data_IF_069460762353
#
_entry.id   IF_069460762353
#
_cell.length_a   1.000
_cell.length_b   1.000
_cell.length_c   1.000
_cell.angle_alpha   90.00
_cell.angle_beta   90.00
_cell.angle_gamma   90.00
#
_symmetry.space_group_name_H-M   'P 1'
#
loop_
_entity.id
_entity.type
_entity.pdbx_description
1 polymer ?
#
# COMPACT_ATOMS: atom_id res chain seq x y z
N UNK A 1 -30.37 -0.52 -37.30
CA UNK A 1 -30.48 -0.11 -36.17
C UNK A 1 -29.25 -0.93 -35.40
N UNK A 2 -28.05 -0.42 -35.43
CA UNK A 2 -26.74 -1.22 -34.82
C UNK A 2 -26.97 -1.17 -33.02
N UNK A 3 -27.64 -2.35 -32.73
CA UNK A 3 -27.53 -2.83 -30.95
C UNK A 3 -26.45 -2.93 -30.30
N UNK A 4 -25.70 -2.21 -29.80
CA UNK A 4 -24.76 -1.85 -28.94
C UNK A 4 -24.71 -2.94 -28.08
N UNK A 5 -23.81 -4.15 -28.12
CA UNK A 5 -23.73 -5.18 -27.58
C UNK A 5 -23.01 -4.27 -26.00
N UNK A 6 -23.46 -4.59 -25.04
CA UNK A 6 -22.99 -3.78 -23.26
C UNK A 6 -21.83 -5.39 -23.52
N UNK A 7 -20.43 -4.75 -23.24
CA UNK A 7 -19.92 -5.70 -22.80
C UNK A 7 -20.26 -5.80 -21.09
N UNK A 8 -20.44 -7.32 -20.95
CA UNK A 8 -21.00 -7.74 -19.61
C UNK A 8 -18.89 -7.91 -18.86
N UNK A 9 -18.16 -7.55 -18.16
CA UNK A 9 -16.89 -8.00 -17.72
C UNK A 9 -17.41 -9.41 -17.02
N UNK A 10 -16.83 -10.28 -17.57
CA UNK A 10 -16.91 -11.54 -17.13
C UNK A 10 -15.95 -11.64 -15.71
N UNK A 11 -16.31 -12.44 -14.61
CA UNK A 11 -15.44 -12.64 -13.51
C UNK A 11 -13.98 -13.31 -13.65
N UNK A 12 -14.35 -14.03 -14.98
CA UNK A 12 -13.00 -14.86 -15.49
C UNK A 12 -12.17 -13.95 -15.95
N UNK A 13 -12.14 -12.73 -16.36
CA UNK A 13 -11.01 -11.46 -16.47
C UNK A 13 -10.48 -11.05 -15.69
N UNK A 14 -11.62 -10.61 -14.31
CA UNK A 14 -10.68 -10.26 -13.05
C UNK A 14 -10.01 -11.27 -12.40
N UNK A 15 -10.24 -12.53 -12.56
CA UNK A 15 -9.21 -13.72 -12.04
C UNK A 15 -8.18 -13.83 -12.90
N UNK A 16 -7.90 -13.87 -13.93
CA UNK A 16 -6.34 -13.32 -15.47
C UNK A 16 -5.99 -12.30 -14.42
N UNK A 17 -6.64 -11.19 -14.30
CA UNK A 17 -5.97 -10.37 -14.00
C UNK A 17 -5.22 -10.09 -13.07
N UNK A 18 -5.89 -10.89 -11.54
CA UNK A 18 -4.97 -10.85 -10.42
C UNK A 18 -3.77 -12.04 -10.90
N UNK A 19 -4.69 -12.44 -11.43
CA UNK A 19 -3.29 -13.73 -11.55
C UNK A 19 -1.63 -13.07 -12.17
N UNK A 20 -2.49 -12.39 -13.08
CA UNK A 20 -1.23 -11.68 -13.52
C UNK A 20 -0.59 -10.58 -12.48
N UNK A 21 -0.85 -9.64 -11.90
CA UNK A 21 -0.51 -9.31 -10.95
C UNK A 21 0.47 -10.12 -9.62
N UNK A 22 -0.18 -10.88 -9.52
CA UNK A 22 0.00 -11.94 -8.43
C UNK A 22 1.84 -12.00 -9.21
N UNK A 23 1.74 -13.10 -10.88
CA UNK A 23 2.82 -13.29 -11.41
C UNK A 23 4.06 -12.41 -11.47
N UNK A 24 3.82 -11.20 -11.45
CA UNK A 24 4.38 -10.21 -11.80
C UNK A 24 5.05 -9.34 -10.04
N UNK A 25 4.49 -9.62 -9.25
CA UNK A 25 4.93 -9.34 -7.61
C UNK A 25 5.83 -10.25 -7.38
N UNK A 26 5.51 -11.81 -7.47
CA UNK A 26 6.61 -12.95 -7.65
C UNK A 26 7.53 -12.67 -8.12
N UNK A 27 7.62 -12.29 -9.33
CA UNK A 27 8.80 -12.03 -10.00
C UNK A 27 9.80 -10.86 -9.79
N UNK A 28 9.13 -10.18 -9.19
CA UNK A 28 9.80 -9.14 -8.36
C UNK A 28 10.19 -9.42 -7.27
N UNK A 29 9.76 -9.92 -6.75
CA UNK A 29 10.27 -10.53 -5.00
C UNK A 29 11.79 -11.76 -4.94
N UNK A 30 11.13 -12.24 -6.53
CA UNK A 30 12.47 -13.78 -6.79
C UNK A 30 13.52 -13.21 -6.68
N UNK A 31 13.48 -11.84 -7.92
CA UNK A 31 14.79 -11.13 -8.45
C UNK A 31 15.80 -10.46 -7.41
N UNK A 32 15.59 -10.98 -5.91
CA UNK A 32 15.74 -9.99 -5.10
C UNK A 32 15.95 -8.71 -5.07
N UNK A 33 15.20 -7.57 -5.60
CA UNK A 33 14.84 -6.58 -5.97
C UNK A 33 14.43 -5.91 -4.61
N UNK A 34 13.57 -6.55 -4.17
CA UNK A 34 12.99 -6.38 -2.58
C UNK A 34 13.77 -6.50 -1.65
N UNK A 35 15.44 -6.78 -1.67
CA UNK A 35 16.17 -7.40 -0.30
C UNK A 35 16.80 -6.03 0.00
N UNK A 36 17.27 -5.52 -1.55
CA UNK A 36 17.82 -3.68 -0.59
C UNK A 36 17.28 -3.33 0.13
N UNK A 37 18.45 -2.27 0.92
CA UNK A 37 17.88 -1.35 2.05
C UNK A 37 17.13 -0.18 1.13
N UNK A 38 17.56 0.21 0.20
CA UNK A 38 17.04 1.48 -0.16
C UNK A 38 15.61 1.45 -0.97
N UNK A 39 15.37 -0.01 -1.38
CA UNK A 39 13.98 -0.48 -2.05
C UNK A 39 13.14 -0.72 -0.87
N UNK A 40 13.08 -0.93 0.37
CA UNK A 40 12.51 -1.47 1.33
C UNK A 40 12.21 -0.14 1.94
N UNK A 41 13.13 1.21 1.83
CA UNK A 41 12.75 2.76 2.73
C UNK A 41 12.12 3.19 1.42
N UNK A 42 12.05 3.04 0.02
CA UNK A 42 11.47 3.90 -0.65
C UNK A 42 10.10 3.12 -0.85
N UNK A 43 10.04 1.86 -0.49
CA UNK A 43 8.59 1.61 -0.61
C UNK A 43 7.53 1.80 0.78
N UNK A 44 8.52 1.70 2.36
CA UNK A 44 7.45 2.65 3.13
C UNK A 44 7.44 4.35 3.27
N UNK A 45 8.26 4.45 2.39
CA UNK A 45 7.94 6.15 2.42
C UNK A 45 6.61 6.27 0.71
N UNK A 46 6.66 5.28 -0.10
CA UNK A 46 6.20 5.21 -0.70
C UNK A 46 4.56 4.98 0.03
N UNK A 47 3.94 3.96 0.84
CA UNK A 47 3.36 3.54 2.05
C UNK A 47 2.88 4.96 2.56
N UNK A 48 3.61 5.61 3.00
CA UNK A 48 3.32 6.85 4.10
C UNK A 48 2.69 8.19 3.23
N UNK A 49 2.85 8.38 2.10
CA UNK A 49 2.65 8.95 1.11
C UNK A 49 0.84 8.69 0.65
N UNK A 50 0.71 7.34 0.63
CA UNK A 50 -0.52 6.98 0.17
C UNK A 50 -1.07 7.29 1.15
N UNK A 51 -0.43 6.62 2.67
CA UNK A 51 -1.72 6.96 3.86
C UNK A 51 -2.10 8.53 4.13
N UNK A 52 -1.08 9.67 3.86
CA UNK A 52 -0.96 10.53 3.77
C UNK A 52 -2.20 11.45 3.08
N UNK A 53 -2.12 10.69 1.66
CA UNK A 53 -2.77 11.10 0.51
C UNK A 53 -4.63 11.51 0.53
N UNK A 54 -4.59 9.83 1.12
CA UNK A 54 -5.63 9.14 1.20
C UNK A 54 -6.36 8.79 2.57
N UNK A 55 -5.83 9.52 3.67
CA UNK A 55 -6.30 9.53 5.16
C UNK A 55 -7.76 9.50 4.77
N UNK A 56 -8.32 10.56 4.18
CA UNK A 56 -10.24 10.57 4.75
C UNK A 56 -10.77 9.36 4.13
N UNK A 57 -10.12 9.30 2.50
CA UNK A 57 -11.05 8.14 2.08
C UNK A 57 -10.82 6.42 2.70
N UNK A 58 -9.46 6.72 3.41
CA UNK A 58 -9.43 5.41 4.79
C UNK A 58 -10.38 5.26 5.72
N UNK A 59 -10.59 6.36 6.06
CA UNK A 59 -10.97 6.64 7.57
C UNK A 59 -12.31 6.93 7.04
N UNK A 60 -12.99 7.01 6.13
CA UNK A 60 -14.55 6.94 5.19
C UNK A 60 -14.59 5.16 5.04
N UNK A 61 -13.95 4.50 4.43
CA UNK A 61 -14.14 3.14 4.20
C UNK A 61 -14.09 2.62 5.86
N UNK A 62 -13.05 2.56 6.76
CA UNK A 62 -13.17 2.05 8.27
C UNK A 62 -14.39 2.21 8.65
N UNK A 63 -15.08 3.87 8.49
CA UNK A 63 -16.58 3.94 9.19
C UNK A 63 -17.54 2.72 8.37
N UNK A 64 -17.48 2.79 7.04
CA UNK A 64 -18.31 1.98 6.53
C UNK A 64 -18.36 0.20 6.25
N UNK A 65 -17.08 0.41 6.27
CA UNK A 65 -16.94 -1.03 6.80
C UNK A 65 -17.44 -1.80 7.98
N UNK A 66 -16.32 -1.03 8.88
CA UNK A 66 -16.46 -1.10 10.54
C UNK A 66 -17.23 -0.86 11.67
N UNK A 67 -18.27 0.04 10.52
CA UNK A 67 -18.90 1.32 11.42
C UNK A 67 -17.90 1.85 12.87
N UNK A 68 -16.74 2.24 12.73
CA UNK A 68 -16.14 2.31 13.94
C UNK A 68 -16.33 4.48 14.09
N UNK A 69 -16.27 4.83 14.96
CA UNK A 69 -16.09 6.17 15.14
C UNK A 69 -14.81 6.85 14.62
N UNK A 70 -14.98 8.26 14.28
CA UNK A 70 -14.25 8.34 13.83
C UNK A 70 -12.96 9.07 14.14
N UNK A 71 -12.69 9.06 16.00
CA UNK A 71 -11.53 9.40 16.79
C UNK A 71 -11.25 7.93 16.69
N UNK A 72 -11.24 6.89 17.09
CA UNK A 72 -11.28 5.95 17.34
C UNK A 72 -9.83 5.55 15.65
N UNK A 73 -10.68 5.68 14.37
CA UNK A 73 -9.96 6.01 13.24
C UNK A 73 -8.91 6.04 12.97
N UNK A 74 -9.38 7.78 13.26
CA UNK A 74 -7.79 8.62 13.54
C UNK A 74 -6.70 8.71 14.35
N UNK A 75 -6.79 8.13 15.62
CA UNK A 75 -5.90 7.33 16.21
C UNK A 75 -5.12 5.98 15.77
N UNK A 76 -5.75 5.08 15.18
CA UNK A 76 -5.11 3.82 14.49
C UNK A 76 -4.66 4.02 13.34
N UNK A 77 -4.62 5.82 12.50
CA UNK A 77 -3.92 5.92 11.31
C UNK A 77 -2.88 7.37 12.30
N UNK A 78 -2.59 7.78 12.98
CA UNK A 78 -1.81 8.75 13.75
C UNK A 78 -1.01 7.26 14.28
N UNK A 79 -1.46 6.09 14.74
CA UNK A 79 -0.08 5.49 15.70
C UNK A 79 0.63 4.93 14.54
N UNK A 80 0.05 4.63 13.15
CA UNK A 80 0.76 4.03 11.74
C UNK A 80 1.66 5.24 11.25
N UNK A 81 1.32 6.27 10.88
CA UNK A 81 2.28 7.33 11.03
C UNK A 81 3.48 7.36 12.00
N UNK A 82 3.09 7.68 13.29
CA UNK A 82 4.61 7.59 14.18
C UNK A 82 5.24 6.71 14.52
N UNK A 83 4.58 5.38 13.82
CA UNK A 83 5.37 4.24 14.09
C UNK A 83 5.94 4.23 12.64
N UNK A 84 5.73 4.42 11.84
CA UNK A 84 6.38 4.43 9.90
C UNK A 84 7.07 5.25 10.31
N UNK A 85 7.42 6.66 11.12
CA UNK A 85 7.98 7.81 10.55
C UNK A 85 9.11 7.52 11.57
N UNK A 86 8.85 6.70 13.09
CA UNK A 86 9.98 5.88 14.13
C UNK A 86 10.63 5.26 13.52
N UNK A 87 10.11 4.54 12.36
CA UNK A 87 10.94 3.64 11.86
C UNK A 87 11.62 3.82 10.89
N UNK A 88 11.43 4.73 10.24
CA UNK A 88 11.99 5.68 9.12
C UNK A 88 13.22 6.21 9.60
N UNK A 89 13.38 7.05 10.53
CA UNK A 89 13.83 7.86 11.35
C UNK A 89 15.11 6.68 11.84
N UNK A 90 14.99 5.83 12.65
CA UNK A 90 15.82 4.63 12.49
C UNK A 90 16.65 4.01 12.09
N UNK A 91 16.33 3.43 10.98
CA UNK A 91 16.67 3.71 9.53
C UNK A 91 17.63 4.12 9.18
N UNK A 92 17.66 5.32 8.91
CA UNK A 92 18.14 6.62 8.35
C UNK A 92 19.38 6.92 9.31
N UNK A 93 19.33 6.83 10.79
CA UNK A 93 20.53 6.61 11.79
C UNK A 93 21.04 5.12 11.42
N UNK A 94 20.26 3.95 10.83
CA UNK A 94 21.06 2.96 10.83
C UNK A 94 22.38 3.16 10.05
N UNK A 95 21.68 3.60 8.68
CA UNK A 95 21.92 3.95 7.13
C UNK A 95 23.55 4.32 7.26
N UNK A 96 23.16 5.73 8.18
CA UNK A 96 24.66 6.92 8.63
C UNK A 96 25.89 6.05 9.01
N UNK A 97 25.30 5.26 10.02
CA UNK A 97 26.25 4.41 11.02
C UNK A 97 26.91 3.61 10.16
N UNK A 98 26.25 2.70 9.59
CA UNK A 98 27.06 1.74 8.12
C UNK A 98 27.61 1.85 6.79
N UNK A 99 28.01 3.46 6.51
CA UNK A 99 28.96 3.84 5.71
C UNK A 99 30.31 4.69 6.16
N UNK A 100 30.61 4.11 7.73
CA UNK A 100 32.45 4.76 8.30
C UNK A 100 32.96 2.88 8.39
#
# INVERSE_FOLDING_TARGET
>A
MGSEEGKWSSSYDAKEEAAKVVGELRESFSSNKTRSYDWRASQLKNILKIADNHEQDILHALRSDLSKPEMDSLFSADFTRIHVAWTNLETEKLSSTIRH
#
